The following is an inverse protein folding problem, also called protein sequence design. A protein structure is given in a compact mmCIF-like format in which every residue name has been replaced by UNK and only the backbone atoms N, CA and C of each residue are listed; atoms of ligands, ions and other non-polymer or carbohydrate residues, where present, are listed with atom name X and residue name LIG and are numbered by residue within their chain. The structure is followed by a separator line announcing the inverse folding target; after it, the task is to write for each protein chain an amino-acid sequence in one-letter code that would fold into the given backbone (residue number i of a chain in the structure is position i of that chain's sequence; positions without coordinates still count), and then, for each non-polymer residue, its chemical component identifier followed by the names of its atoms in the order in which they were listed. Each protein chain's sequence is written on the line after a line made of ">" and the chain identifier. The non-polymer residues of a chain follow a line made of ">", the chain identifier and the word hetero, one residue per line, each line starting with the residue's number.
data_IF_169679392565
#
_entry.id   IF_169679392565
#
_cell.length_a   1.000
_cell.length_b   1.000
_cell.length_c   1.000
_cell.angle_alpha   90.00
_cell.angle_beta   90.00
_cell.angle_gamma   90.00
#
_symmetry.space_group_name_H-M   'P 1'
#
loop_
_entity.id
_entity.type
_entity.pdbx_description
1 polymer ?
#
# COMPACT_ATOMS: atom_id res chain seq x y z
N UNK A 1 -18.42 27.24 7.42
CA UNK A 1 -17.94 25.66 7.66
C UNK A 1 -16.44 25.56 7.18
N UNK A 2 -15.19 25.28 7.99
CA UNK A 2 -14.14 25.59 7.38
C UNK A 2 -14.19 23.86 6.57
N UNK A 3 -13.40 24.17 5.72
CA UNK A 3 -12.81 23.70 4.34
C UNK A 3 -11.58 22.19 4.83
N UNK A 4 -12.21 21.47 5.82
CA UNK A 4 -11.04 20.32 5.73
C UNK A 4 -10.28 20.13 4.87
N UNK A 5 -9.45 20.27 4.61
CA UNK A 5 -8.13 20.00 3.30
C UNK A 5 -7.69 19.06 3.85
N UNK A 6 -8.58 18.28 2.97
CA UNK A 6 -8.50 16.27 2.68
C UNK A 6 -6.66 16.46 2.83
N UNK A 7 -5.64 15.44 3.02
CA UNK A 7 -4.76 14.90 3.04
C UNK A 7 -4.45 14.77 1.23
N UNK A 8 -3.60 14.93 0.60
CA UNK A 8 -3.01 14.28 -0.86
C UNK A 8 -2.06 13.31 -0.63
N UNK A 9 -2.69 12.28 -1.05
CA UNK A 9 -2.26 10.55 -1.08
C UNK A 9 -1.47 10.34 -2.60
N UNK A 10 -0.79 10.22 -2.69
CA UNK A 10 0.23 9.31 -4.19
C UNK A 10 0.58 7.70 -3.20
N UNK A 11 -0.19 7.17 -4.42
CA UNK A 11 0.54 5.46 -4.02
C UNK A 11 1.16 5.29 -4.99
N UNK A 12 1.78 4.26 -5.10
CA UNK A 12 3.11 3.14 -5.13
C UNK A 12 2.59 1.92 -5.57
N UNK A 13 2.88 1.39 -6.81
CA UNK A 13 2.67 -0.03 -6.59
C UNK A 13 3.17 -0.85 -7.73
N UNK A 14 2.99 -2.33 -7.89
CA UNK A 14 3.97 -3.05 -8.89
C UNK A 14 3.03 -3.99 -9.61
N UNK A 15 2.16 -4.64 -8.40
CA UNK A 15 0.72 -5.12 -9.57
C UNK A 15 -0.26 -4.55 -9.39
N UNK A 16 -1.56 -5.94 -9.54
CA UNK A 16 -2.60 -5.45 -9.99
C UNK A 16 -3.38 -4.88 -9.19
N UNK A 17 -2.71 -4.20 -7.90
CA UNK A 17 -3.38 -3.18 -7.31
C UNK A 17 -4.28 -3.29 -6.25
N UNK A 18 -4.78 -4.96 -6.29
CA UNK A 18 -6.14 -5.03 -5.81
C UNK A 18 -6.49 -4.08 -3.95
N UNK A 19 -5.47 -3.92 -3.54
CA UNK A 19 -5.93 -3.02 -1.79
C UNK A 19 -5.70 -2.20 -2.50
N UNK A 20 -5.35 -1.19 -3.52
CA UNK A 20 -5.62 0.19 -3.90
C UNK A 20 -6.69 0.56 -4.50
N UNK A 21 -7.41 -0.55 -4.96
CA UNK A 21 -8.82 -0.75 -5.71
C UNK A 21 -9.83 -0.63 -4.48
N UNK A 22 -9.43 -1.33 -3.47
CA UNK A 22 -10.23 -1.38 -2.09
C UNK A 22 -10.55 -0.16 -1.85
N UNK A 23 -9.21 0.35 -1.49
CA UNK A 23 -9.10 1.61 -0.71
C UNK A 23 -9.88 3.09 -0.98
N UNK A 24 -9.45 3.08 -2.28
CA UNK A 24 -10.29 3.44 -3.85
C UNK A 24 -11.64 3.55 -3.67
N UNK A 25 -12.36 2.19 -3.94
CA UNK A 25 -13.65 2.08 -3.25
C UNK A 25 -14.56 2.43 -2.47
N UNK A 26 -13.82 2.66 -1.21
CA UNK A 26 -14.10 3.08 0.38
C UNK A 26 -14.21 4.40 0.36
N UNK A 27 -12.99 5.07 -0.21
CA UNK A 27 -12.60 6.57 -0.31
C UNK A 27 -13.58 7.47 -1.24
N UNK A 28 -14.56 6.66 -1.90
CA UNK A 28 -15.29 7.08 -2.99
C UNK A 28 -16.93 7.16 -2.10
N UNK A 29 -17.22 6.10 -1.05
CA UNK A 29 -18.42 6.37 -0.41
C UNK A 29 -18.38 6.94 0.45
N UNK A 30 -16.65 7.18 1.50
CA UNK A 30 -16.35 8.48 2.39
C UNK A 30 -15.30 8.90 2.02
N UNK A 31 -15.33 9.76 1.18
CA UNK A 31 -14.18 10.52 1.58
C UNK A 31 -13.61 11.24 2.16
N UNK A 32 -11.95 10.77 2.99
CA UNK A 32 -11.22 11.12 3.98
C UNK A 32 -9.73 11.76 3.53
N UNK A 33 -9.48 11.47 1.78
CA UNK A 33 -8.22 11.80 1.13
C UNK A 33 -8.30 12.69 -0.31
N UNK A 34 -7.43 12.90 -0.67
CA UNK A 34 -7.59 13.06 -2.12
C UNK A 34 -6.48 12.33 -2.77
N UNK A 35 -6.42 11.20 -3.25
CA UNK A 35 -5.46 10.79 -4.57
C UNK A 35 -5.36 11.44 -5.92
N UNK A 36 -4.08 12.14 -5.38
CA UNK A 36 -3.41 12.97 -6.32
C UNK A 36 -2.48 11.96 -7.49
N UNK A 37 -1.94 10.92 -6.98
CA UNK A 37 -0.89 10.27 -7.93
C UNK A 37 -1.09 8.39 -8.06
N UNK A 38 -1.12 8.23 -9.09
CA UNK A 38 -0.58 6.42 -9.23
C UNK A 38 0.64 6.39 -10.02
N UNK A 39 1.38 6.15 -9.24
CA UNK A 39 2.83 5.51 -9.64
C UNK A 39 3.05 3.88 -9.66
N UNK A 40 3.11 3.65 -10.59
CA UNK A 40 3.48 1.75 -10.95
C UNK A 40 4.59 1.31 -12.07
N UNK A 41 5.74 0.87 -11.68
CA UNK A 41 6.71 0.05 -12.46
C UNK A 41 5.97 -0.75 -13.33
N UNK A 42 4.30 -1.06 -13.69
CA UNK A 42 3.67 -2.09 -14.23
C UNK A 42 2.86 -1.22 -15.04
N UNK A 43 1.83 -2.65 -15.59
CA UNK A 43 0.57 -1.56 -16.07
C UNK A 43 -0.06 -2.09 -14.53
N UNK A 44 -1.16 -0.42 -14.57
CA UNK A 44 -2.56 -0.40 -13.95
C UNK A 44 -3.67 -1.26 -14.20
N UNK A 45 -4.06 -1.61 -13.47
CA UNK A 45 -5.14 -2.52 -13.93
C UNK A 45 -6.76 -1.66 -14.37
N UNK A 46 -7.18 -2.23 -15.50
CA UNK A 46 -8.29 -1.27 -16.20
C UNK A 46 -9.35 -0.72 -15.30
N UNK A 47 -9.44 -2.07 -14.02
CA UNK A 47 -10.71 -1.72 -13.21
C UNK A 47 -10.19 -0.39 -12.12
N UNK A 48 -8.94 0.11 -12.14
CA UNK A 48 -8.45 0.89 -11.81
C UNK A 48 -8.98 2.43 -12.56
N UNK A 49 -8.42 2.41 -13.90
CA UNK A 49 -8.86 3.28 -14.57
C UNK A 49 -10.22 3.67 -14.75
N UNK A 50 -10.96 2.97 -14.95
CA UNK A 50 -12.43 3.21 -15.02
C UNK A 50 -12.41 3.80 -13.88
N UNK A 51 -12.45 2.75 -13.05
CA UNK A 51 -12.81 3.68 -11.65
C UNK A 51 -12.25 5.60 -11.23
N UNK A 52 -11.35 5.84 -11.66
CA UNK A 52 -10.99 6.85 -11.56
C UNK A 52 -11.73 7.43 -12.59
N UNK A 53 -11.87 7.45 -14.62
CA UNK A 53 -12.40 8.18 -15.32
C UNK A 53 -14.02 8.54 -14.85
N UNK A 54 -14.48 6.92 -14.24
CA UNK A 54 -15.97 6.82 -13.76
C UNK A 54 -16.74 8.05 -12.76
N UNK A 55 -15.54 8.05 -12.62
CA UNK A 55 -16.15 9.03 -10.44
C UNK A 55 -15.25 10.53 -11.50
N UNK A 56 -14.70 10.91 -12.01
CA UNK A 56 -14.11 12.01 -12.45
C UNK A 56 -12.95 12.21 -11.49
N UNK A 57 -12.10 11.39 -10.70
CA UNK A 57 -11.05 11.46 -10.19
C UNK A 57 -10.14 12.47 -10.89
N UNK A 58 -9.26 13.47 -9.99
CA UNK A 58 -8.15 13.97 -10.62
C UNK A 58 -7.07 13.26 -10.26
N UNK A 59 -6.66 12.13 -10.70
CA UNK A 59 -6.13 11.45 -10.25
C UNK A 59 -4.50 11.30 -11.49
N UNK A 60 -3.50 11.91 -11.51
CA UNK A 60 -2.78 11.70 -12.15
C UNK A 60 -1.85 9.29 -12.26
N UNK A 61 -1.49 9.19 -13.29
CA UNK A 61 -1.54 8.19 -13.83
C UNK A 61 -0.63 7.79 -14.12
N UNK A 62 0.98 7.53 -13.68
CA UNK A 62 2.09 6.69 -14.39
C UNK A 62 1.89 5.61 -13.90
N UNK A 63 2.64 4.89 -15.30
CA UNK A 63 2.69 3.60 -16.10
C UNK A 63 3.96 3.37 -16.33
N UNK A 64 4.25 1.91 -16.08
CA UNK A 64 6.39 1.68 -16.34
C UNK A 64 7.19 2.49 -16.16
N UNK A 65 6.57 2.98 -15.22
CA UNK A 65 8.14 3.70 -14.20
C UNK A 65 9.17 2.94 -13.75
N UNK A 66 9.82 2.45 -14.77
CA UNK A 66 11.05 1.64 -14.36
C UNK A 66 12.29 2.16 -13.11
N UNK A 67 11.90 3.36 -12.59
CA UNK A 67 13.16 4.01 -11.91
C UNK A 67 12.00 4.91 -11.29
N UNK A 68 11.55 5.11 -10.14
CA UNK A 68 10.97 6.62 -9.29
C UNK A 68 11.79 7.13 -9.25
N UNK A 69 11.81 8.72 -9.71
CA UNK A 69 12.58 9.73 -9.45
C UNK A 69 11.49 10.98 -8.83
N UNK A 70 12.16 11.93 -7.91
CA UNK A 70 11.17 13.25 -8.14
C UNK A 70 10.48 14.00 -8.70
N UNK A 71 10.76 13.54 -9.60
CA UNK A 71 9.48 14.15 -10.99
C UNK A 71 8.66 13.58 -11.07
N UNK A 72 8.69 12.51 -10.64
CA UNK A 72 6.68 12.00 -10.45
C UNK A 72 6.16 12.07 -9.30
N UNK A 73 6.73 13.01 -8.61
CA UNK A 73 5.72 13.21 -7.09
C UNK A 73 6.18 14.34 -7.49
N UNK A 74 4.46 14.88 -6.68
CA UNK A 74 3.77 16.06 -7.20
C UNK A 74 3.98 16.31 -5.73
N UNK A 75 3.14 17.66 -5.44
CA UNK A 75 2.86 17.83 -3.57
C UNK A 75 1.38 16.87 -3.25
N UNK A 76 2.51 16.45 -2.54
CA UNK A 76 1.37 15.42 -1.32
C UNK A 76 1.51 15.37 -0.08
N UNK A 77 0.74 14.97 0.87
CA UNK A 77 1.15 14.38 2.00
C UNK A 77 1.99 13.48 3.08
N UNK A 78 1.58 12.16 1.75
CA UNK A 78 1.65 11.26 2.07
C UNK A 78 1.98 10.29 0.76
N UNK A 79 2.90 9.94 0.77
CA UNK A 79 2.73 8.27 -0.38
C UNK A 79 2.60 6.56 0.34
N UNK A 80 1.80 6.55 0.20
CA UNK A 80 1.53 4.93 0.53
C UNK A 80 1.79 3.90 -0.90
N UNK A 81 2.99 3.25 -0.37
CA UNK A 81 3.30 1.88 -0.96
C UNK A 81 2.35 0.84 -0.87
N UNK A 82 1.78 0.16 -1.66
CA UNK A 82 0.20 -0.51 -1.63
C UNK A 82 1.23 -2.00 -2.83
N UNK A 83 1.89 -1.96 -2.39
CA UNK A 83 2.69 -3.65 -3.11
C UNK A 83 3.30 -2.85 -4.03
N UNK A 84 4.53 -2.16 -4.21
CA UNK A 84 5.25 -1.96 -4.72
C UNK A 84 7.03 -2.22 -4.66
N UNK A 85 7.14 -3.01 -5.51
CA UNK A 85 8.42 -3.90 -5.13
C UNK A 85 9.81 -3.50 -5.69
N UNK A 86 9.81 -2.35 -5.87
CA UNK A 86 11.37 -1.34 -6.29
C UNK A 86 11.72 -0.62 -5.32
N UNK A 87 13.29 -1.24 -4.76
CA UNK A 87 14.16 0.17 -3.94
C UNK A 87 13.03 1.69 -4.60
N UNK A 88 12.89 2.51 -3.11
CA UNK A 88 12.64 3.76 -3.47
C UNK A 88 13.76 4.63 -2.91
N UNK A 89 14.08 5.64 -4.49
CA UNK A 89 15.63 6.56 -4.04
C UNK A 89 15.60 7.31 -2.54
N UNK A 90 16.73 7.02 -2.17
CA UNK A 90 16.81 8.03 -0.77
C UNK A 90 16.34 9.37 -0.56
N UNK A 91 16.90 9.85 -2.02
CA UNK A 91 15.98 11.69 -1.83
C UNK A 91 14.28 11.61 -1.95
N UNK A 92 13.91 10.43 -2.20
CA UNK A 92 12.46 10.72 -1.99
C UNK A 92 12.30 10.19 -0.80
N UNK A 93 12.57 9.69 0.17
CA UNK A 93 12.72 8.56 1.18
C UNK A 93 13.11 10.23 2.25
N UNK A 94 13.97 11.05 2.10
CA UNK A 94 14.51 11.85 2.83
C UNK A 94 13.78 13.54 2.83
N UNK A 95 12.68 13.64 1.58
CA UNK A 95 11.91 14.31 1.33
C UNK A 95 10.65 14.36 1.28
N UNK A 96 9.88 13.02 1.62
CA UNK A 96 8.61 12.72 1.75
C UNK A 96 7.98 11.40 2.95
N UNK A 97 7.04 12.09 3.23
CA UNK A 97 6.40 10.92 4.50
C UNK A 97 5.85 9.83 3.70
N UNK A 98 6.53 8.36 3.33
CA UNK A 98 6.71 7.34 3.17
C UNK A 98 5.89 6.39 4.20
N UNK A 99 4.56 5.30 4.00
CA UNK A 99 4.27 4.18 4.67
C UNK A 99 4.71 3.14 3.84
N UNK A 100 4.69 1.95 3.94
CA UNK A 100 4.50 0.27 3.39
C UNK A 100 3.91 -0.74 3.99
N UNK A 101 2.39 -0.95 3.45
CA UNK A 101 1.96 -1.92 3.17
C UNK A 101 2.61 -3.41 3.28
N UNK A 102 3.32 -3.87 4.18
CA UNK A 102 3.97 -5.15 4.02
C UNK A 102 3.21 -6.56 4.42
N UNK A 103 3.08 -7.57 3.62
CA UNK A 103 2.77 -8.48 3.66
C UNK A 103 3.04 -9.10 5.08
N UNK A 104 3.77 -9.08 6.27
CA UNK A 104 4.05 -9.74 7.12
C UNK A 104 3.89 -9.18 8.50
N UNK A 105 3.88 -9.94 9.88
CA UNK A 105 4.50 -9.41 10.85
C UNK A 105 5.40 -8.46 11.64
N UNK A 106 5.90 -7.85 10.87
CA UNK A 106 6.91 -7.11 11.24
C UNK A 106 7.45 -7.08 13.09
N UNK A 107 8.54 -7.25 13.40
CA UNK A 107 9.89 -7.06 12.08
C UNK A 107 10.32 -8.58 11.56
N UNK A 108 9.77 -9.53 11.96
CA UNK A 108 9.64 -10.79 11.18
C UNK A 108 9.37 -11.08 9.54
N UNK A 109 10.15 -11.43 8.83
CA UNK A 109 9.83 -11.72 7.40
C UNK A 109 10.12 -10.17 6.71
N UNK A 110 11.17 -9.51 7.05
CA UNK A 110 11.26 -8.56 6.05
C UNK A 110 11.42 -9.26 4.91
N UNK A 111 11.54 -7.92 3.72
CA UNK A 111 11.78 -8.15 2.03
C UNK A 111 10.55 -9.35 1.75
N UNK A 112 11.00 -10.27 0.53
CA UNK A 112 10.35 -10.44 -0.44
C UNK A 112 9.83 -12.19 -0.15
N UNK A 113 8.33 -12.88 -1.08
CA UNK A 113 8.48 -14.54 -0.38
C UNK A 113 7.65 -14.88 1.51
N UNK A 114 7.26 -13.53 1.75
CA UNK A 114 6.89 -13.90 3.28
C UNK A 114 5.86 -15.13 3.65
N UNK A 115 4.78 -15.27 2.82
CA UNK A 115 4.06 -16.60 2.85
C UNK A 115 4.75 -17.92 2.96
N UNK A 116 5.56 -18.34 2.04
CA UNK A 116 6.23 -18.98 1.73
C UNK A 116 7.33 -19.40 2.95
N UNK A 117 7.83 -18.41 3.60
CA UNK A 117 8.92 -18.14 4.36
C UNK A 117 8.50 -18.74 5.80
N UNK A 118 6.99 -18.13 5.89
CA UNK A 118 5.77 -18.60 7.20
C UNK A 118 5.77 -19.93 7.39
N UNK A 119 5.33 -20.32 5.69
CA UNK A 119 4.66 -22.00 6.05
C UNK A 119 5.94 -23.01 6.42
N UNK A 120 7.38 -23.00 5.72
CA UNK A 120 8.60 -23.24 5.91
C UNK A 120 9.28 -23.61 7.26
N UNK A 121 8.57 -22.19 8.15
CA UNK A 121 8.85 -22.05 8.96
C UNK A 121 7.88 -22.33 10.86
N UNK A 122 6.51 -23.25 9.99
CA UNK A 122 5.65 -23.21 10.90
C UNK A 122 4.55 -22.36 11.32
N UNK A 123 4.54 -21.22 11.31
CA UNK A 123 4.14 -20.22 12.12
C UNK A 123 2.82 -20.33 11.58
N UNK A 124 2.28 -19.95 13.27
CA UNK A 124 0.82 -20.27 13.62
C UNK A 124 0.20 -19.42 13.23
N UNK A 125 0.53 -17.87 12.83
CA UNK A 125 -0.31 -17.06 12.34
C UNK A 125 0.26 -16.26 10.80
N UNK A 126 0.05 -15.59 10.62
CA UNK A 126 0.40 -14.40 9.61
C UNK A 126 -0.35 -13.17 9.91
N UNK A 127 0.21 -12.33 8.89
CA UNK A 127 -0.75 -10.73 8.92
C UNK A 127 0.40 -9.75 8.39
N UNK A 128 -0.21 -8.85 8.31
CA UNK A 128 0.73 -7.11 7.83
C UNK A 128 0.85 -6.59 8.76
N UNK A 129 1.48 -5.61 8.61
CA UNK A 129 2.41 -4.36 9.14
C UNK A 129 2.31 -3.23 7.96
N UNK A 130 1.48 -1.51 8.36
CA UNK A 130 2.07 -1.04 7.57
C UNK A 130 2.66 0.25 9.03
N UNK A 131 3.98 0.21 8.19
CA UNK A 131 5.23 1.32 8.83
C UNK A 131 5.96 2.09 7.47
N UNK A 132 6.32 3.30 8.76
CA UNK A 132 7.40 4.07 7.58
C UNK A 132 8.34 3.25 7.13
N UNK A 133 8.76 4.04 5.81
CA UNK A 133 9.69 3.57 4.85
C UNK A 133 10.80 4.49 5.34
N UNK A 134 12.14 3.46 5.12
CA UNK A 134 12.98 4.06 5.36
C UNK A 134 14.39 3.62 4.45
N UNK A 135 15.75 4.08 4.87
CA UNK A 135 16.45 4.08 3.85
C UNK A 135 17.12 2.57 3.95
N UNK A 136 16.20 1.60 5.05
CA UNK A 136 16.62 0.22 5.95
C UNK A 136 15.37 -0.83 5.39
N UNK A 137 15.46 -2.02 4.67
CA UNK A 137 14.25 -2.57 4.13
C UNK A 137 13.67 -2.98 5.25
N UNK A 138 12.21 -2.81 5.59
CA UNK A 138 10.97 -3.48 6.10
C UNK A 138 11.65 -2.96 7.67
N UNK A 139 11.77 -1.93 7.88
CA UNK A 139 12.65 -1.45 9.21
C UNK A 139 12.52 -0.21 10.41
N UNK A 140 11.71 0.28 9.22
CA UNK A 140 10.89 1.61 9.85
C UNK A 140 9.83 1.49 10.97
N UNK A 141 9.20 2.52 11.74
CA UNK A 141 8.18 2.22 12.72
C UNK A 141 7.16 1.83 12.38
N UNK A 142 6.36 1.37 13.10
CA UNK A 142 5.48 0.10 12.97
C UNK A 142 3.72 0.95 13.57
N UNK A 143 3.20 1.14 12.34
CA UNK A 143 1.89 1.88 12.53
C UNK A 143 1.02 1.38 12.65
N UNK A 144 0.94 0.45 12.79
CA UNK A 144 -0.32 -0.59 12.24
C UNK A 144 0.01 -2.29 12.15
N UNK A 145 -1.00 -2.60 12.81
CA UNK A 145 -0.84 -4.25 12.62
C UNK A 145 -1.75 -5.34 12.58
N UNK A 146 -2.49 -5.93 11.91
CA UNK A 146 -3.25 -6.78 11.90
C UNK A 146 -2.72 -7.94 11.62
N UNK A 147 -3.48 -9.64 12.72
CA UNK A 147 -3.18 -10.40 12.30
C UNK A 147 -3.80 -11.52 12.17
N UNK A 148 -3.50 -12.98 11.57
CA UNK A 148 -4.98 -13.65 10.91
C UNK A 148 -4.07 -15.35 11.65
N UNK A 149 -5.01 -16.52 11.99
CA UNK A 149 -4.93 -17.58 12.05
C UNK A 149 -4.15 -18.69 10.94
N UNK A 150 -3.02 -18.88 10.73
CA UNK A 150 -2.51 -20.02 9.52
C UNK A 150 -2.90 -21.78 9.68
N UNK A 151 -4.28 -21.56 9.16
CA UNK A 151 -5.25 -22.82 9.23
C UNK A 151 -4.81 -23.65 8.13
N UNK A 152 -3.98 -23.57 7.28
CA UNK A 152 -3.39 -24.13 5.97
C UNK A 152 -1.67 -24.38 5.34
N UNK A 153 -2.12 -25.47 4.98
CA UNK A 153 -0.52 -25.30 4.38
C UNK A 153 0.00 -25.11 3.13
N UNK A 154 -1.33 -24.50 2.39
CA UNK A 154 -1.43 -23.90 1.45
C UNK A 154 -1.16 -22.93 0.91
N UNK A 155 -0.03 -22.21 0.24
CA UNK A 155 0.52 -20.87 0.04
C UNK A 155 -0.49 -19.97 -0.71
N UNK A 156 -1.15 -20.64 -1.65
CA UNK A 156 -2.36 -19.97 -2.13
C UNK A 156 -3.14 -19.60 -1.50
N UNK A 157 -3.69 -20.66 -0.76
CA UNK A 157 -5.30 -19.91 0.61
C UNK A 157 -4.30 -19.27 1.55
N UNK A 158 -3.09 -19.84 1.48
CA UNK A 158 -2.53 -18.01 3.03
C UNK A 158 -3.07 -17.21 2.14
N UNK A 159 -1.83 -16.94 0.85
CA UNK A 159 -2.20 -15.73 0.20
C UNK A 159 -3.21 -14.80 0.18
N UNK A 160 -4.61 -16.04 0.03
CA UNK A 160 -5.95 -15.32 -0.40
C UNK A 160 -6.67 -15.08 1.04
N UNK A 161 -5.93 -16.01 1.88
CA UNK A 161 -6.64 -15.09 3.21
C UNK A 161 -5.88 -13.93 3.55
N UNK A 162 -4.28 -13.53 3.70
CA UNK A 162 -3.89 -12.60 4.07
C UNK A 162 -4.58 -11.26 3.18
N UNK A 163 -4.85 -11.59 1.82
CA UNK A 163 -5.29 -10.47 0.67
C UNK A 163 -6.92 -10.55 1.61
N UNK A 164 -7.85 -10.87 2.05
CA UNK A 164 -9.16 -10.52 2.55
C UNK A 164 -8.67 -10.08 3.81
N UNK A 165 -7.81 -10.28 4.57
CA UNK A 165 -7.41 -9.46 5.98
C UNK A 165 -7.34 -8.21 5.60
N UNK A 166 -6.17 -7.79 4.38
CA UNK A 166 -5.62 -6.39 4.45
C UNK A 166 -7.10 -5.75 3.45
N UNK A 167 -7.43 -6.02 2.67
CA UNK A 167 -8.69 -5.72 2.03
C UNK A 167 -10.02 -5.07 3.12
N UNK A 168 -9.92 -6.18 4.20
CA UNK A 168 -11.30 -5.35 4.87
C UNK A 168 -10.42 -4.26 5.98
N UNK A 169 -8.98 -4.25 6.31
CA UNK A 169 -8.65 -3.09 7.41
C UNK A 169 -7.68 -2.20 6.89
N UNK A 170 -7.11 -2.35 5.32
CA UNK A 170 -5.98 -1.17 5.14
C UNK A 170 -6.74 0.29 4.63
N UNK A 171 -7.84 0.11 4.51
CA UNK A 171 -8.57 1.76 4.62
C UNK A 171 -8.56 2.20 5.44
N UNK A 172 -9.48 1.75 6.63
CA UNK A 172 -9.22 1.69 8.12
C UNK A 172 -7.81 2.32 8.74
N UNK A 173 -7.29 1.39 8.71
CA UNK A 173 -5.37 1.83 8.70
C UNK A 173 -4.86 2.71 8.24
N UNK A 174 -4.70 3.37 7.23
CA UNK A 174 -4.71 4.70 6.16
C UNK A 174 -5.17 5.69 7.06
N UNK A 175 -6.74 5.51 7.33
CA UNK A 175 -7.73 6.76 7.38
C UNK A 175 -7.24 7.01 9.12
N UNK A 176 -6.73 5.95 10.20
CA UNK A 176 -5.93 6.32 10.99
C UNK A 176 -4.88 7.11 10.94
N UNK A 177 -3.97 6.45 10.16
CA UNK A 177 -2.61 7.33 10.12
C UNK A 177 -3.05 8.79 9.52
N UNK A 178 -3.92 9.05 8.51
CA UNK A 178 -4.13 10.60 8.20
C UNK A 178 -5.23 11.75 9.03
N UNK A 179 -5.45 11.09 10.24
CA UNK A 179 -5.92 12.03 11.16
C UNK A 179 -5.29 11.64 12.36
#
# INVERSE_FOLDING_TARGET
>A
MKLINKKKVIFLLSGKGSNLLTILKKNLISPKFTPVCLISNNYISEKIKELIVSNKLETKIYERILKLTPKFIGECDVIFSVGYLKKIDPQIIDNYEIINLHPSLLPKYKGLMTHKRMLINNEASYGYSIHRVTKYLDDGEILSQKKGKINSSDEFELSSNHKRLEHQNVYKNLIKFLN
#
